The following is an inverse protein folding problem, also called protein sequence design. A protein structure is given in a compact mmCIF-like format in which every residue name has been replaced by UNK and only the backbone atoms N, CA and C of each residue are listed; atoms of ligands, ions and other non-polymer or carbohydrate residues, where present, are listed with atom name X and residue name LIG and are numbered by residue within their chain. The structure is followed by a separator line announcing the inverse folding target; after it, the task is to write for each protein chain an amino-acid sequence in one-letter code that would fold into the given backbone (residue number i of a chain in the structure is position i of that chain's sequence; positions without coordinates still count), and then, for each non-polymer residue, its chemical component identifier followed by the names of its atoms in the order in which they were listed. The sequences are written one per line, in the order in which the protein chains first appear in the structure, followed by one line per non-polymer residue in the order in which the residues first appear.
data_IF_538724610677
#
_entry.id   IF_538724610677
#
_cell.length_a   1.000
_cell.length_b   1.000
_cell.length_c   1.000
_cell.angle_alpha   90.00
_cell.angle_beta   90.00
_cell.angle_gamma   90.00
#
_symmetry.space_group_name_H-M   'P 1'
#
loop_
_entity.id
_entity.type
_entity.pdbx_description
1 polymer ?
#
# COMPACT_ATOMS: atom_id res chain seq x y z
N UNK A 1 -14.44 11.76 -10.58
CA UNK A 1 -13.08 11.08 -10.28
C UNK A 1 -11.79 10.90 -10.37
N UNK A 2 -11.73 11.85 -8.83
CA UNK A 2 -10.41 12.76 -8.93
C UNK A 2 -8.92 11.71 -8.80
N UNK A 3 -7.97 11.64 -10.18
CA UNK A 3 -7.28 11.12 -10.32
C UNK A 3 -6.14 11.71 -9.19
N UNK A 4 -6.02 12.15 -8.34
CA UNK A 4 -5.06 12.68 -6.78
C UNK A 4 -5.17 11.51 -6.41
N UNK A 5 -5.98 10.23 -5.96
CA UNK A 5 -6.21 9.29 -5.46
C UNK A 5 -4.91 8.03 -5.78
N UNK A 6 -4.04 8.14 -6.92
CA UNK A 6 -3.42 7.35 -7.02
C UNK A 6 -1.53 7.74 -6.67
N UNK A 7 -1.79 8.16 -5.81
CA UNK A 7 -0.16 8.79 -5.30
C UNK A 7 -0.12 8.05 -3.99
N UNK A 8 0.90 6.65 -3.62
CA UNK A 8 1.16 6.45 -2.52
C UNK A 8 0.29 5.46 -1.75
N UNK A 9 -0.61 4.70 -2.58
CA UNK A 9 -1.05 3.53 -1.90
C UNK A 9 -0.93 2.96 -0.67
N UNK A 10 0.48 2.64 -0.81
CA UNK A 10 0.72 1.93 0.33
C UNK A 10 0.77 2.54 1.45
N UNK A 11 1.19 3.73 1.67
CA UNK A 11 1.32 4.74 2.88
C UNK A 11 -0.23 4.65 3.71
N UNK A 12 -1.52 4.66 2.72
CA UNK A 12 -2.20 4.76 3.58
C UNK A 12 -3.00 3.44 3.82
N UNK A 13 -2.32 2.10 3.43
CA UNK A 13 -2.77 0.78 3.57
C UNK A 13 -2.32 0.51 4.98
N UNK A 14 -0.91 1.08 5.15
CA UNK A 14 -0.40 0.57 6.60
C UNK A 14 -0.68 1.73 7.73
N UNK A 15 -1.45 2.81 7.28
CA UNK A 15 -1.69 4.09 8.33
C UNK A 15 -2.52 3.05 9.28
N UNK A 16 -1.92 3.53 10.47
CA UNK A 16 -2.46 3.08 11.51
C UNK A 16 -4.04 3.54 11.74
N UNK A 17 -4.45 4.61 11.70
CA UNK A 17 -5.58 5.78 11.45
C UNK A 17 -6.46 5.16 10.40
N UNK A 18 -6.23 4.32 9.31
CA UNK A 18 -6.75 4.05 8.16
C UNK A 18 -7.69 2.89 8.16
N UNK A 19 -8.99 3.21 7.95
CA UNK A 19 -10.06 2.08 8.31
C UNK A 19 -10.36 1.52 6.92
N UNK A 20 -9.91 1.79 5.50
CA UNK A 20 -10.28 1.32 4.37
C UNK A 20 -9.18 0.85 3.79
N UNK A 21 -8.83 -0.18 4.51
CA UNK A 21 -7.12 -0.63 3.87
C UNK A 21 -7.75 -1.74 3.49
N UNK A 22 -9.01 -2.54 3.64
CA UNK A 22 -9.37 -3.47 2.24
C UNK A 22 -10.18 -3.09 1.35
N UNK A 23 -10.59 -1.88 0.95
CA UNK A 23 -11.19 -1.32 -0.38
C UNK A 23 -9.85 -0.56 -0.76
N UNK A 24 -9.07 -0.73 -0.02
CA UNK A 24 -7.22 0.42 -0.88
C UNK A 24 -7.39 -0.71 -1.66
N UNK A 25 -6.88 -2.23 -1.29
CA UNK A 25 -6.42 -3.51 -1.51
C UNK A 25 -7.22 -4.07 -2.75
N UNK A 26 -8.45 -3.68 -2.68
CA UNK A 26 -9.51 -4.16 -3.83
C UNK A 26 -9.21 -3.50 -4.64
N UNK A 27 -8.86 -2.33 -5.06
CA UNK A 27 -8.74 -1.53 -6.41
C UNK A 27 -7.19 -2.42 -6.67
N UNK A 28 -6.39 -2.56 -6.19
CA UNK A 28 -5.10 -3.20 -6.71
C UNK A 28 -4.97 -4.66 -7.10
N UNK A 29 -6.33 -5.29 -6.87
CA UNK A 29 -6.18 -7.13 -7.25
C UNK A 29 -6.46 -7.18 -8.70
N UNK A 30 -6.04 -6.58 -9.85
CA UNK A 30 -6.30 -6.48 -11.31
C UNK A 30 -4.81 -7.01 -11.59
N UNK A 31 -4.91 -7.94 -12.83
CA UNK A 31 -3.72 -8.39 -13.25
C UNK A 31 -2.33 -7.23 -13.49
N UNK A 32 -2.81 -5.80 -13.71
CA UNK A 32 -1.90 -4.56 -13.94
C UNK A 32 -1.91 -3.56 -13.22
N UNK A 33 -2.66 -3.33 -12.17
CA UNK A 33 -2.01 -2.67 -11.10
C UNK A 33 -1.11 -2.92 -10.40
N UNK A 34 -0.68 -3.82 -9.50
CA UNK A 34 0.36 -4.13 -8.79
C UNK A 34 1.03 -5.34 -9.06
N UNK A 35 0.64 -6.40 -9.89
CA UNK A 35 1.45 -7.22 -10.57
C UNK A 35 2.35 -7.08 -11.36
N UNK A 36 2.25 -5.98 -12.21
CA UNK A 36 2.75 -5.75 -13.31
C UNK A 36 4.32 -5.45 -12.61
N UNK A 37 4.15 -5.12 -11.52
CA UNK A 37 5.81 -5.28 -11.05
C UNK A 37 6.54 -6.04 -11.10
N UNK A 38 7.56 -6.32 -11.79
CA UNK A 38 8.52 -7.57 -12.04
C UNK A 38 9.93 -7.02 -11.19
N UNK A 39 9.82 -6.25 -10.43
CA UNK A 39 11.41 -6.47 -9.53
C UNK A 39 12.13 -5.90 -10.63
N UNK A 40 12.62 -5.27 -10.89
CA UNK A 40 13.30 -4.41 -12.10
C UNK A 40 14.10 -3.58 -10.77
N UNK A 41 13.65 -3.45 -9.60
CA UNK A 41 14.37 -2.23 -8.56
C UNK A 41 14.75 -0.69 -9.62
N UNK A 42 14.44 -0.34 -10.53
CA UNK A 42 14.85 0.55 -11.42
C UNK A 42 14.34 1.88 -10.57
N UNK A 43 12.98 1.89 -10.01
CA UNK A 43 12.25 2.86 -9.18
C UNK A 43 12.94 3.34 -7.84
N UNK A 44 13.55 2.20 -6.98
CA UNK A 44 14.57 2.84 -5.75
C UNK A 44 15.54 3.19 -5.78
N UNK A 45 16.84 2.69 -7.22
CA UNK A 45 18.08 3.05 -7.60
C UNK A 45 17.78 4.56 -8.15
N UNK A 46 16.66 5.05 -8.66
CA UNK A 46 16.60 6.07 -9.12
C UNK A 46 15.86 7.08 -8.49
N UNK A 47 15.50 7.02 -7.32
CA UNK A 47 15.15 7.70 -6.71
C UNK A 47 15.65 8.96 -5.75
N UNK A 48 15.38 9.91 -6.10
CA UNK A 48 16.11 11.13 -5.65
C UNK A 48 15.87 11.75 -4.50
N UNK A 49 15.26 10.46 -3.73
CA UNK A 49 14.34 11.02 -2.23
C UNK A 49 14.72 10.12 -1.27
N UNK A 50 16.13 9.06 -2.16
CA UNK A 50 16.18 8.24 -1.22
C UNK A 50 15.11 7.12 -0.78
N UNK A 51 13.58 6.63 -1.20
CA UNK A 51 12.43 6.13 -1.00
C UNK A 51 12.58 4.84 -2.05
N UNK A 52 11.99 3.78 -0.83
CA UNK A 52 12.14 2.45 -1.49
C UNK A 52 10.76 1.86 -2.14
N UNK A 53 10.08 2.45 -3.17
CA UNK A 53 8.74 1.98 -3.77
C UNK A 53 8.84 0.29 -3.79
N UNK A 54 10.04 0.22 -4.52
CA UNK A 54 9.94 -2.04 -4.43
C UNK A 54 9.56 -2.60 -3.45
N UNK A 55 10.09 -2.37 -2.57
CA UNK A 55 10.03 -2.56 -1.16
C UNK A 55 8.39 -2.73 -0.54
N UNK A 56 7.64 -1.30 -1.09
CA UNK A 56 6.56 -0.78 -0.99
C UNK A 56 5.47 -1.73 -1.61
N UNK A 57 5.61 -2.42 -2.81
CA UNK A 57 5.15 -2.69 -3.74
C UNK A 57 4.98 -4.35 -3.38
N UNK A 58 6.29 -4.66 -2.96
CA UNK A 58 6.31 -6.16 -2.35
C UNK A 58 5.21 -6.29 -0.72
N UNK A 59 5.43 -5.09 -0.29
CA UNK A 59 4.55 -5.35 1.06
C UNK A 59 3.30 -5.65 0.60
N UNK A 60 2.84 -5.01 -0.20
CA UNK A 60 1.47 -4.59 -0.91
C UNK A 60 0.95 -6.11 -1.66
N UNK A 61 2.20 -6.39 -2.42
CA UNK A 61 1.54 -8.23 -3.10
C UNK A 61 1.50 -8.78 -1.77
N UNK A 62 2.55 -9.09 -0.97
CA UNK A 62 1.89 -9.59 0.22
C UNK A 62 0.49 -10.16 1.22
N UNK A 63 -0.04 -8.86 0.96
CA UNK A 63 -1.01 -8.95 1.81
C UNK A 63 -2.17 -9.03 0.70
N UNK A 64 -1.94 -8.79 -0.55
CA UNK A 64 -3.24 -9.12 -1.77
C UNK A 64 -3.09 -10.68 -1.81
N UNK A 65 -1.87 -11.43 -1.53
CA UNK A 65 -1.92 -12.58 -1.73
C UNK A 65 -2.05 -13.32 0.11
N UNK A 66 -2.76 -12.81 0.92
CA UNK A 66 -2.51 -13.11 2.42
C UNK A 66 -1.93 -13.61 3.03
N UNK A 67 -1.06 -13.21 2.88
CA UNK A 67 0.81 -13.22 3.44
C UNK A 67 0.53 -12.77 4.73
N UNK A 68 0.34 -11.43 4.82
CA UNK A 68 0.60 -10.45 5.59
C UNK A 68 -1.13 -9.68 5.73
N UNK A 69 -1.30 -9.53 6.67
CA UNK A 69 -2.43 -8.62 6.88
C UNK A 69 -2.22 -7.27 7.78
N UNK A 70 -2.68 -6.17 8.08
CA UNK A 70 -2.52 -4.67 8.22
C UNK A 70 -3.28 -5.05 10.08
N UNK A 71 -1.99 -5.20 11.00
CA UNK A 71 -2.27 -5.29 12.16
C UNK A 71 -3.37 -4.27 12.75
N UNK A 72 -4.24 -4.73 14.12
CA UNK A 72 -4.99 -3.42 14.67
C UNK A 72 -3.90 -2.47 15.70
N UNK A 73 -4.79 -1.64 15.67
CA UNK A 73 -3.92 -0.28 15.96
C UNK A 73 -3.41 -0.76 17.68
N UNK A 74 -2.54 -0.15 17.88
CA UNK A 74 -2.07 -0.25 18.98
C UNK A 74 -2.54 0.76 20.49
N UNK A 75 -2.99 1.89 19.89
CA UNK A 75 -4.15 2.40 20.86
C UNK A 75 -5.33 2.15 20.00
N UNK A 76 -6.90 2.09 21.28
CA UNK A 76 -7.83 2.41 20.74
C UNK A 76 -7.95 3.66 20.31
N UNK A 77 -9.07 3.69 19.24
CA UNK A 77 -9.70 4.77 18.98
C UNK A 77 -10.12 5.72 19.81
N UNK A 78 -10.10 6.53 19.63
CA UNK A 78 -11.17 7.88 20.45
C UNK A 78 -12.70 7.19 20.48
N UNK A 79 -13.39 7.00 21.23
CA UNK A 79 -14.60 6.68 21.12
C UNK A 79 -15.57 7.62 20.61
N UNK A 80 -15.61 7.08 19.69
CA UNK A 80 -16.24 8.50 18.54
C UNK A 80 -15.84 9.93 18.64
N UNK A 81 -15.53 10.46 17.55
CA UNK A 81 -15.45 11.67 17.23
C UNK A 81 -16.85 12.37 16.47
#
# INVERSE_FOLDING_TARGET
MNNYLKKNFFRWIIDSRDDKAKERLSRLTDPFSAFKCHTILNCTKTCPKHLNPAKAIGEIKSMLTGIRTKPEPQVPKPADA
#
